data_IF_435903352845
#
_entry.id   IF_435903352845
#
_cell.length_a   1.000
_cell.length_b   1.000
_cell.length_c   1.000
_cell.angle_alpha   90.00
_cell.angle_beta   90.00
_cell.angle_gamma   90.00
#
_symmetry.space_group_name_H-M   'P 1'
#
loop_
_entity.id
_entity.type
_entity.pdbx_description
1 polymer ?
#
# COMPACT_ATOMS: atom_id res chain seq x y z
N UNK A 1 -46.37 19.50 37.27
CA UNK A 1 -45.38 19.24 36.53
C UNK A 1 -45.39 18.46 37.36
N UNK A 2 -45.08 16.72 37.28
CA UNK A 2 -44.79 15.72 38.22
C UNK A 2 -43.50 15.02 38.46
N UNK A 3 -42.76 14.63 39.12
CA UNK A 3 -41.50 14.15 39.58
C UNK A 3 -41.26 13.05 38.61
N UNK A 4 -42.31 12.16 37.85
CA UNK A 4 -41.79 11.35 36.88
C UNK A 4 -41.93 12.19 35.52
N UNK A 5 -42.57 13.26 35.11
CA UNK A 5 -42.10 14.17 34.23
C UNK A 5 -40.77 14.75 33.97
N UNK A 6 -40.08 15.28 35.31
CA UNK A 6 -39.05 15.90 35.80
C UNK A 6 -37.60 14.94 35.74
N UNK A 7 -37.71 13.48 36.12
CA UNK A 7 -37.09 12.27 36.00
C UNK A 7 -36.85 12.34 34.26
N UNK A 8 -38.25 12.03 33.53
CA UNK A 8 -38.45 11.91 31.85
C UNK A 8 -38.14 12.70 31.01
N UNK A 9 -37.94 14.36 31.60
CA UNK A 9 -37.08 14.86 30.96
C UNK A 9 -35.58 15.19 31.02
N UNK A 10 -35.31 14.76 32.21
CA UNK A 10 -33.84 14.71 32.68
C UNK A 10 -33.12 13.81 31.54
N UNK A 11 -33.46 12.36 31.77
CA UNK A 11 -33.05 11.43 31.01
C UNK A 11 -32.94 11.72 29.71
N UNK A 12 -33.80 12.21 28.97
CA UNK A 12 -33.83 12.67 27.67
C UNK A 12 -32.97 13.84 27.44
N UNK A 13 -32.79 14.66 27.97
CA UNK A 13 -31.45 15.79 27.90
C UNK A 13 -30.23 14.63 27.88
N UNK A 14 -30.29 13.99 28.74
CA UNK A 14 -28.84 12.97 29.07
C UNK A 14 -28.41 11.84 27.65
N UNK A 15 -29.72 11.38 27.58
CA UNK A 15 -29.07 10.54 26.07
C UNK A 15 -28.82 11.96 25.13
N UNK A 16 -29.77 13.10 24.81
CA UNK A 16 -28.90 14.06 23.56
C UNK A 16 -27.41 14.10 23.77
N UNK A 17 -27.34 14.38 25.27
CA UNK A 17 -25.82 15.01 25.47
C UNK A 17 -25.13 14.15 25.04
N UNK A 18 -25.90 12.60 25.31
CA UNK A 18 -24.71 11.31 25.32
C UNK A 18 -24.40 11.31 23.94
N UNK A 19 -25.87 10.99 22.93
CA UNK A 19 -25.62 11.40 21.58
C UNK A 19 -24.96 12.09 21.20
N UNK A 20 -25.04 13.67 21.11
CA UNK A 20 -24.29 14.79 20.42
C UNK A 20 -22.70 14.26 20.42
N UNK A 21 -22.08 13.60 21.74
CA UNK A 21 -20.69 13.90 22.05
C UNK A 21 -20.23 12.58 21.31
N UNK A 22 -21.11 11.21 21.34
CA UNK A 22 -20.44 10.33 20.18
C UNK A 22 -20.66 10.86 18.70
N UNK A 23 -21.49 11.58 18.64
CA UNK A 23 -21.12 11.73 16.94
C UNK A 23 -20.22 12.92 16.77
N UNK A 24 -20.45 13.46 17.68
CA UNK A 24 -18.53 14.56 17.31
C UNK A 24 -17.40 13.61 17.73
N UNK A 25 -17.74 13.05 18.37
CA UNK A 25 -16.12 12.01 18.52
C UNK A 25 -16.12 11.11 17.15
N UNK A 26 -17.39 10.30 16.88
CA UNK A 26 -17.09 9.47 15.55
C UNK A 26 -16.76 10.52 14.34
N UNK A 27 -16.85 12.01 14.45
CA UNK A 27 -16.70 13.07 13.02
C UNK A 27 -15.29 13.26 13.74
N UNK A 28 -14.86 13.94 14.50
CA UNK A 28 -13.53 13.74 14.88
C UNK A 28 -12.49 12.54 14.48
N UNK A 29 -12.78 11.44 14.77
CA UNK A 29 -12.21 10.28 14.11
C UNK A 29 -12.00 10.10 12.86
N UNK A 30 -12.99 9.94 12.14
CA UNK A 30 -13.49 10.12 10.67
C UNK A 30 -12.23 11.26 10.24
N UNK A 31 -12.69 12.14 10.82
CA UNK A 31 -11.86 13.73 9.84
C UNK A 31 -10.10 13.35 10.38
N UNK A 32 -9.75 12.75 11.53
CA UNK A 32 -8.47 12.41 11.46
C UNK A 32 -7.46 11.49 10.71
N UNK A 33 -8.87 9.89 10.72
CA UNK A 33 -8.27 9.44 9.43
C UNK A 33 -7.89 9.60 8.30
N UNK A 34 -9.24 10.65 8.09
CA UNK A 34 -9.13 11.04 6.48
C UNK A 34 -7.57 12.29 6.34
N UNK A 35 -7.23 12.41 7.67
CA UNK A 35 -6.03 13.72 7.57
C UNK A 35 -4.95 12.57 7.13
N UNK A 36 -5.01 11.48 7.78
CA UNK A 36 -3.87 10.73 8.36
C UNK A 36 -3.57 9.77 6.67
N UNK A 37 -4.86 9.47 5.93
CA UNK A 37 -4.68 9.28 4.87
C UNK A 37 -4.29 10.13 3.64
N UNK A 38 -4.63 11.34 3.82
CA UNK A 38 -4.20 12.10 2.75
C UNK A 38 -2.48 12.43 3.15
N UNK A 39 -2.38 12.32 4.64
CA UNK A 39 -0.69 12.26 4.42
C UNK A 39 0.00 11.65 3.76
N UNK A 40 -0.50 10.05 4.19
CA UNK A 40 0.36 8.96 3.62
C UNK A 40 -0.14 9.08 2.00
N UNK A 41 -0.70 9.43 1.60
CA UNK A 41 -0.92 9.85 0.03
C UNK A 41 0.30 10.68 -0.80
N UNK A 42 -0.03 12.08 -0.48
CA UNK A 42 1.34 12.90 -0.17
C UNK A 42 2.23 12.33 -0.23
N UNK A 43 3.18 11.52 0.89
CA UNK A 43 4.31 10.83 1.12
C UNK A 43 4.54 9.94 -0.08
N UNK A 44 3.61 9.40 -0.12
CA UNK A 44 3.13 8.24 -1.23
C UNK A 44 3.43 9.03 -2.95
N UNK A 45 3.05 9.82 -3.19
CA UNK A 45 3.25 10.86 -3.87
C UNK A 45 5.09 11.42 -4.30
N UNK A 46 4.99 11.77 -3.05
CA UNK A 46 6.30 12.52 -2.96
C UNK A 46 7.51 11.34 -3.30
N UNK A 47 7.64 10.26 -2.66
CA UNK A 47 8.06 8.78 -2.98
C UNK A 47 8.29 8.90 -4.67
N UNK A 48 6.92 8.66 -5.09
CA UNK A 48 7.16 8.31 -6.81
C UNK A 48 7.82 9.17 -7.33
N UNK A 49 7.33 10.45 -7.30
CA UNK A 49 8.08 11.33 -7.88
C UNK A 49 9.81 11.42 -7.52
N UNK A 50 10.11 11.50 -6.66
CA UNK A 50 11.74 11.14 -6.35
C UNK A 50 11.97 9.94 -6.56
N UNK A 51 11.48 8.71 -6.84
CA UNK A 51 11.67 7.26 -7.35
C UNK A 51 12.10 7.37 -8.68
N UNK A 52 11.02 8.21 -9.34
CA UNK A 52 11.27 8.09 -10.74
C UNK A 52 11.99 9.54 -11.44
N UNK A 53 12.84 10.05 -10.05
CA UNK A 53 13.76 11.35 -10.58
C UNK A 53 15.24 10.57 -10.46
N UNK A 54 15.22 9.61 -9.47
CA UNK A 54 16.15 8.41 -9.48
C UNK A 54 16.05 7.47 -10.44
N UNK A 55 15.43 7.27 -10.97
CA UNK A 55 15.73 6.19 -12.55
C UNK A 55 14.66 4.76 -12.49
N UNK A 56 13.64 4.84 -11.51
CA UNK A 56 12.56 3.76 -11.38
C UNK A 56 12.10 3.66 -12.52
N UNK A 57 12.09 3.06 -13.46
CA UNK A 57 10.68 2.32 -14.31
C UNK A 57 9.47 2.03 -13.69
N UNK A 58 8.35 2.61 -14.76
CA UNK A 58 6.84 2.70 -14.52
C UNK A 58 6.67 0.98 -14.76
N UNK A 59 5.61 0.20 -13.72
CA UNK A 59 5.48 -0.92 -14.01
C UNK A 59 3.80 -1.14 -14.37
N UNK A 60 3.35 -1.28 -15.23
CA UNK A 60 2.29 -1.61 -15.47
C UNK A 60 0.87 -2.65 -14.70
N UNK A 61 0.30 -2.11 -14.21
CA UNK A 61 -0.86 -2.65 -12.67
C UNK A 61 -1.34 -4.04 -13.64
N UNK A 62 -1.26 -5.28 -13.41
CA UNK A 62 -2.00 -6.02 -14.07
C UNK A 62 -2.79 -7.18 -12.63
N UNK A 63 -4.61 -7.24 -12.71
CA UNK A 63 -5.11 -8.17 -11.86
C UNK A 63 -4.98 -8.88 -12.36
N UNK A 64 -4.36 -10.57 -11.41
CA UNK A 64 -4.77 -11.74 -11.85
C UNK A 64 -5.69 -12.54 -11.18
N UNK A 65 -6.66 -13.32 -12.60
CA UNK A 65 -7.48 -13.90 -11.56
C UNK A 65 -7.50 -15.34 -11.69
N UNK A 66 -7.65 -16.14 -10.01
CA UNK A 66 -7.48 -16.80 -10.63
C UNK A 66 -8.17 -17.95 -10.66
N UNK A 67 -7.86 -19.52 -11.37
CA UNK A 67 -8.74 -20.42 -11.86
C UNK A 67 -8.34 -21.36 -11.05
N UNK A 68 -8.58 -22.80 -11.56
CA UNK A 68 -8.25 -23.66 -10.76
C UNK A 68 -7.08 -24.01 -9.48
N UNK A 69 -5.63 -23.96 -10.52
CA UNK A 69 -4.31 -23.93 -10.15
C UNK A 69 -3.42 -23.61 -10.33
N UNK A 70 -4.19 -22.14 -11.25
CA UNK A 70 -3.20 -21.16 -11.78
C UNK A 70 -3.96 -19.97 -12.07
N UNK A 71 -3.56 -18.57 -12.25
CA UNK A 71 -4.20 -17.25 -12.51
C UNK A 71 -4.79 -17.48 -13.98
N UNK A 72 -5.55 -17.48 -14.61
CA UNK A 72 -6.37 -18.34 -15.50
C UNK A 72 -6.53 -17.11 -16.83
N UNK A 73 -6.29 -15.78 -16.29
CA UNK A 73 -6.69 -14.32 -17.37
C UNK A 73 -6.06 -13.32 -16.37
N UNK A 74 -5.68 -12.61 -16.80
CA UNK A 74 -5.28 -10.93 -16.68
C UNK A 74 -5.77 -10.08 -17.33
N UNK A 75 -6.19 -9.02 -16.29
CA UNK A 75 -6.60 -7.79 -16.41
C UNK A 75 -5.23 -6.38 -16.10
N UNK A 76 -5.40 -5.95 -17.42
CA UNK A 76 -4.36 -4.80 -17.58
C UNK A 76 -5.27 -3.56 -17.11
N UNK A 77 -4.65 -2.74 -15.55
CA UNK A 77 -5.48 -1.87 -15.34
C UNK A 77 -4.65 -0.90 -15.55
N UNK A 78 -4.72 0.20 -16.26
CA UNK A 78 -4.29 1.42 -16.75
C UNK A 78 -3.17 2.07 -16.19
N UNK A 79 -3.07 1.81 -14.64
CA UNK A 79 -2.32 2.53 -13.50
C UNK A 79 -0.67 1.95 -13.83
N UNK A 80 0.02 3.16 -14.04
CA UNK A 80 1.67 2.91 -14.08
C UNK A 80 2.12 3.59 -12.17
N UNK A 81 2.53 2.42 -11.99
CA UNK A 81 3.68 1.96 -10.22
C UNK A 81 4.70 2.29 -10.33
N UNK A 82 5.54 2.73 -9.77
CA UNK A 82 6.97 2.64 -8.97
C UNK A 82 6.46 1.43 -8.14
N UNK A 83 7.13 0.55 -8.07
CA UNK A 83 7.01 -0.99 -6.90
C UNK A 83 8.79 -1.16 -6.42
N UNK A 84 8.08 -0.93 -5.19
CA UNK A 84 9.51 -1.33 -4.03
C UNK A 84 8.93 -2.75 -3.24
N UNK A 85 9.98 -3.38 -2.96
CA UNK A 85 10.49 -4.71 -1.77
C UNK A 85 11.55 -4.42 -1.10
N UNK A 86 11.26 -4.64 0.05
CA UNK A 86 12.07 -5.58 1.04
C UNK A 86 13.02 -6.22 1.08
N UNK A 87 14.00 -6.37 1.22
CA UNK A 87 15.05 -7.87 1.02
C UNK A 87 14.65 -8.62 2.62
N UNK A 88 14.60 -9.99 2.31
CA UNK A 88 14.42 -10.66 3.41
C UNK A 88 15.68 -11.75 3.21
N UNK A 89 17.00 -11.48 4.59
CA UNK A 89 17.47 -12.02 4.96
C UNK A 89 17.72 -13.29 4.87
N UNK A 90 16.88 -13.53 5.60
CA UNK A 90 16.12 -14.96 6.35
C UNK A 90 15.77 -16.19 4.72
N UNK A 91 15.81 -15.22 3.62
CA UNK A 91 15.51 -16.06 2.21
C UNK A 91 16.74 -16.02 1.60
N UNK A 92 17.33 -14.42 1.93
CA UNK A 92 18.34 -14.40 0.85
C UNK A 92 17.95 -13.86 -0.57
N UNK A 93 16.30 -13.53 -0.68
CA UNK A 93 15.75 -13.21 -2.02
C UNK A 93 15.15 -12.12 -1.20
N UNK A 94 14.34 -11.44 -2.33
CA UNK A 94 13.66 -10.61 -2.46
C UNK A 94 12.03 -11.65 -2.59
N UNK A 95 11.82 -11.83 -1.69
CA UNK A 95 10.36 -13.13 -1.83
C UNK A 95 9.51 -13.19 -0.25
N UNK A 96 9.73 -12.02 0.67
CA UNK A 96 8.83 -11.95 1.76
C UNK A 96 7.57 -11.11 1.04
N UNK A 97 6.51 -12.02 1.71
CA UNK A 97 5.24 -11.33 1.10
C UNK A 97 4.81 -10.00 2.15
N UNK A 98 5.29 -9.66 3.44
CA UNK A 98 4.96 -8.57 4.05
C UNK A 98 5.03 -6.93 3.74
N UNK A 99 6.01 -6.99 3.14
CA UNK A 99 6.81 -5.38 3.10
C UNK A 99 6.92 -5.26 0.91
N UNK A 100 5.67 -5.46 0.27
CA UNK A 100 5.56 -5.11 -1.05
C UNK A 100 4.67 -4.08 -1.16
N UNK A 101 5.20 -3.31 -2.20
CA UNK A 101 3.89 -2.35 -2.16
C UNK A 101 4.15 -1.60 -3.83
N UNK A 102 3.27 -1.20 -4.46
CA UNK A 102 3.41 0.02 -5.51
C UNK A 102 2.37 0.94 -5.51
N UNK A 103 3.30 2.39 -6.19
CA UNK A 103 2.75 3.86 -6.01
C UNK A 103 2.46 4.31 -7.43
N UNK A 104 1.69 4.87 -7.67
CA UNK A 104 0.78 5.64 -8.86
C UNK A 104 1.73 7.33 -8.22
N UNK A 105 1.33 8.06 -9.63
CA UNK A 105 1.50 9.20 -9.38
C UNK A 105 0.81 9.91 -8.07
N UNK A 106 0.14 9.65 -8.41
CA UNK A 106 -1.08 10.66 -7.35
C UNK A 106 -1.42 9.95 -6.02
N UNK A 107 0.02 8.72 -5.59
CA UNK A 107 -0.20 8.74 -4.13
C UNK A 107 -1.18 7.65 -3.80
N UNK A 108 -1.36 6.46 -4.68
CA UNK A 108 -2.63 5.66 -4.74
C UNK A 108 -1.36 4.70 -4.19
N UNK A 109 -1.32 3.91 -3.28
CA UNK A 109 -0.60 2.65 -2.89
C UNK A 109 -1.72 0.99 -3.08
N UNK A 110 -0.80 0.49 -3.92
CA UNK A 110 -1.32 -1.10 -3.81
C UNK A 110 -0.76 -2.14 -3.27
N UNK A 111 -1.04 -2.83 -2.23
CA UNK A 111 -0.16 -3.34 -0.93
C UNK A 111 0.14 -4.89 -1.92
N UNK A 112 1.27 -5.58 -1.71
CA UNK A 112 1.50 -6.90 -2.10
C UNK A 112 1.27 -7.59 -3.87
N UNK A 113 2.36 -6.40 -4.54
CA UNK A 113 2.39 -7.18 -5.83
C UNK A 113 3.44 -8.05 -6.06
N UNK A 114 2.85 -8.42 -7.60
CA UNK A 114 3.37 -9.66 -6.92
C UNK A 114 4.13 -9.69 -8.55
N UNK A 115 5.28 -10.46 -8.41
CA UNK A 115 6.12 -10.51 -9.59
C UNK A 115 5.43 -11.87 -10.34
N UNK A 116 5.15 -11.90 -11.82
CA UNK A 116 4.75 -12.55 -12.68
C UNK A 116 5.94 -14.32 -12.67
N UNK A 117 4.97 -15.36 -12.65
CA UNK A 117 6.43 -16.07 -12.67
C UNK A 117 6.98 -16.02 -13.50
N UNK A 118 8.65 -17.12 -13.91
CA UNK A 118 9.12 -17.27 -15.23
C UNK A 118 8.75 -16.81 -16.27
N UNK A 119 7.50 -17.69 -16.45
CA UNK A 119 7.02 -17.43 -17.57
C UNK A 119 5.88 -16.15 -17.99
N UNK A 120 6.18 -15.33 -18.84
CA UNK A 120 5.06 -14.54 -19.30
C UNK A 120 4.07 -14.90 -19.61
N UNK A 121 2.77 -14.35 -18.99
CA UNK A 121 1.61 -14.67 -19.15
C UNK A 121 1.07 -14.15 -20.19
N UNK A 122 0.33 -15.14 -21.21
CA UNK A 122 -0.44 -15.08 -22.99
C UNK A 122 -0.90 -13.72 -23.10
N UNK A 123 -1.60 -13.44 -21.91
CA UNK A 123 -2.31 -11.67 -21.95
C UNK A 123 -1.35 -10.52 -21.38
N UNK A 124 0.07 -10.70 -21.41
CA UNK A 124 0.33 -9.67 -20.59
C UNK A 124 1.22 -8.87 -21.91
N UNK A 125 1.24 -7.60 -22.10
CA UNK A 125 1.50 -7.01 -22.93
C UNK A 125 2.94 -6.25 -22.90
N UNK A 126 2.47 -5.54 -21.62
CA UNK A 126 4.17 -4.39 -20.90
C UNK A 126 5.13 -5.56 -20.71
N UNK A 127 6.28 -5.29 -20.99
CA UNK A 127 7.38 -5.41 -20.94
C UNK A 127 8.03 -5.65 -19.02
N UNK A 128 7.36 -4.29 -18.76
CA UNK A 128 7.58 -4.06 -17.13
C UNK A 128 6.00 -4.03 -16.60
N UNK A 129 5.60 -4.90 -15.73
CA UNK A 129 4.25 -5.36 -14.90
C UNK A 129 4.83 -5.78 -13.67
N UNK A 130 3.41 -5.77 -13.21
CA UNK A 130 3.45 -6.12 -11.41
C UNK A 130 2.01 -7.04 -12.06
N UNK A 131 2.06 -7.86 -11.04
CA UNK A 131 -0.02 -8.51 -10.65
C UNK A 131 -0.09 -8.53 -9.34
N UNK A 132 -1.28 -7.90 -9.20
CA UNK A 132 -1.82 -7.78 -8.08
C UNK A 132 -2.84 -8.67 -8.18
N UNK A 133 -2.95 -9.67 -7.19
CA UNK A 133 -4.01 -10.90 -6.97
C UNK A 133 -5.13 -10.15 -5.81
N UNK A 134 -6.06 -10.28 -5.92
CA UNK A 134 -7.16 -10.16 -5.43
C UNK A 134 -7.20 -11.11 -4.38
N UNK A 135 -6.12 -10.59 -2.94
CA UNK A 135 -6.35 -10.89 -2.06
C UNK A 135 -7.64 -11.29 -1.14
N UNK A 136 -7.77 -12.70 -0.62
CA UNK A 136 -8.54 -13.31 0.17
C UNK A 136 -8.84 -12.39 1.25
N UNK A 137 -7.96 -11.00 1.69
CA UNK A 137 -7.71 -10.23 3.19
C UNK A 137 -8.04 -9.22 2.58
N UNK A 138 -9.53 -8.68 2.43
CA UNK A 138 -9.32 -7.56 1.91
C UNK A 138 -8.78 -6.41 3.61
N UNK A 139 -8.24 -5.46 3.47
CA UNK A 139 -7.72 -4.43 4.61
C UNK A 139 -6.79 -4.88 5.20
N UNK A 140 -5.55 -5.07 5.03
CA UNK A 140 -4.05 -5.23 6.23
C UNK A 140 -3.83 -3.32 5.74
N UNK A 141 -4.02 -2.84 6.94
CA UNK A 141 -3.77 -1.71 7.00
C UNK A 141 -2.58 -0.87 6.90
N UNK A 142 -2.89 -0.11 5.64
CA UNK A 142 -1.71 0.90 5.55
C UNK A 142 -1.17 1.30 6.47
N UNK A 143 -0.80 1.01 7.81
CA UNK A 143 -0.10 1.96 9.14
C UNK A 143 1.00 1.87 8.99
N UNK A 144 2.13 1.07 8.25
CA UNK A 144 3.26 0.45 8.23
C UNK A 144 4.31 1.39 6.98
N UNK A 145 3.53 1.80 6.03
CA UNK A 145 3.97 1.89 4.61
C UNK A 145 4.26 2.80 4.90
N UNK A 146 4.22 4.07 5.46
CA UNK A 146 5.30 5.46 5.17
C UNK A 146 6.68 4.87 5.58
N UNK A 147 6.52 4.21 6.74
CA UNK A 147 7.96 3.81 7.70
C UNK A 147 8.91 3.33 6.31
N UNK A 148 8.44 2.96 5.30
CA UNK A 148 8.82 1.93 3.83
C UNK A 148 9.25 2.89 3.09
N UNK A 149 8.75 3.95 2.81
CA UNK A 149 9.50 4.97 2.20
C UNK A 149 10.62 5.84 2.19
N UNK A 150 11.29 5.70 3.81
CA UNK A 150 12.26 6.52 3.75
C UNK A 150 13.60 5.46 3.42
N UNK A 151 13.52 4.53 3.95
CA UNK A 151 14.59 3.31 3.73
C UNK A 151 14.05 2.97 2.23
N UNK A 152 13.18 2.91 1.70
CA UNK A 152 13.32 2.48 -0.14
C UNK A 152 14.02 4.20 -0.63
N UNK A 153 13.74 4.96 -0.62
CA UNK A 153 14.00 6.31 -0.81
C UNK A 153 15.93 6.47 -0.68
N UNK A 154 16.10 6.23 0.65
CA UNK A 154 17.69 6.14 0.81
C UNK A 154 18.12 4.83 -0.17
N UNK A 155 17.73 3.39 -0.42
CA UNK A 155 17.72 2.61 -0.91
C UNK A 155 18.50 3.13 -2.76
N UNK A 156 17.76 4.32 -3.16
CA UNK A 156 17.98 4.74 -4.11
C UNK A 156 18.91 5.43 -4.12
N UNK A 157 19.52 6.60 -3.22
CA UNK A 157 20.53 7.31 -2.99
C UNK A 157 22.24 6.59 -3.11
N UNK A 158 21.83 6.02 -2.47
CA UNK A 158 22.95 4.81 -1.82
C UNK A 158 23.24 3.59 -1.87
N UNK A 159 23.13 2.72 -3.45
CA UNK A 159 22.65 1.44 -3.79
C UNK A 159 23.88 0.60 -2.79
N UNK A 160 23.37 -0.48 -1.66
CA UNK A 160 24.69 -0.94 -0.92
C UNK A 160 24.37 -2.72 -1.15
N UNK A 161 25.28 -3.51 -0.95
CA UNK A 161 25.13 -4.88 -1.32
C UNK A 161 24.33 -5.22 -0.31
N UNK A 162 23.52 -6.23 -0.75
CA UNK A 162 22.29 -6.73 0.33
C UNK A 162 22.29 -8.41 -0.01
N UNK A 163 22.90 -8.92 -0.92
CA UNK A 163 23.05 -10.20 -1.35
C UNK A 163 23.24 -10.98 -2.27
N UNK A 164 23.83 -12.29 -2.72
CA UNK A 164 24.21 -13.16 -3.71
C UNK A 164 23.72 -12.41 -4.99
N UNK A 165 24.61 -11.04 -5.65
CA UNK A 165 24.61 -10.59 -6.79
C UNK A 165 23.18 -9.39 -6.90
N UNK A 166 22.53 -9.16 -5.54
CA UNK A 166 21.54 -8.27 -5.20
C UNK A 166 21.94 -6.81 -4.52
N UNK A 167 21.88 -5.77 -5.14
CA UNK A 167 22.02 -4.56 -3.90
C UNK A 167 20.63 -4.04 -3.66
N UNK A 168 20.61 -2.67 -2.69
CA UNK A 168 19.31 -1.87 -2.51
C UNK A 168 19.83 -0.96 -3.85
N UNK A 169 18.16 -0.51 -4.12
CA UNK A 169 17.90 0.31 -5.12
C UNK A 169 16.79 -0.69 -6.21
N UNK A 170 17.06 -0.06 -7.46
CA UNK A 170 16.45 -0.35 -8.80
C UNK A 170 17.04 -1.81 -9.13
N UNK A 171 16.24 -2.94 -9.34
CA UNK A 171 16.77 -4.36 -9.57
C UNK A 171 16.30 -4.53 -11.24
N UNK A 172 17.42 -5.52 -11.75
CA UNK A 172 17.13 -6.09 -12.94
C UNK A 172 15.38 -5.91 -13.35
N UNK A 173 14.37 -6.34 -12.74
CA UNK A 173 12.99 -6.12 -12.76
C UNK A 173 12.29 -5.02 -12.89
N UNK A 174 13.11 -3.88 -12.27
CA UNK A 174 12.55 -2.46 -12.61
C UNK A 174 12.20 -2.09 -11.00
N UNK A 175 12.01 -3.23 -9.99
CA UNK A 175 11.67 -3.01 -8.66
C UNK A 175 12.62 -2.42 -7.81
N UNK A 176 11.85 -1.40 -6.93
CA UNK A 176 13.29 -0.72 -6.07
C UNK A 176 13.27 -1.55 -4.79
N UNK A 177 14.66 -2.45 -4.76
CA UNK A 177 14.34 -3.53 -3.32
C UNK A 177 15.48 -2.38 -2.53
N UNK A 178 15.05 -2.68 -0.98
CA UNK A 178 15.70 -2.09 -0.10
C UNK A 178 15.98 -2.71 0.98
N UNK A 179 16.92 -2.51 2.17
CA UNK A 179 17.13 -3.26 3.06
C UNK A 179 16.06 -2.72 4.68
N UNK A 180 15.34 -3.35 5.09
CA UNK A 180 14.75 -2.91 6.50
C UNK A 180 15.58 -2.65 7.51
N UNK A 181 15.53 -2.08 8.31
CA UNK A 181 16.48 -2.17 9.33
C UNK A 181 16.02 -2.92 10.65
#
# INVERSE_FOLDING_TARGET
MSDLERAAAEHLRQQRELSARETASAEAAEQARAREQQLLRDRAAEFFAFARRHGAPLLCRYIAFEGDQSPSWYERKGELCVVAKAWNHGMGSFTSSVWRWAVTEDGTVFPEPWEASIVRPKDVRDELYFLERPSYYPQQPHLGLADHFAPAAAALLEPLPIGNGFRTGVQTNGWIGYRWS
#
